data_IF_319276734022
#
_entry.id   IF_319276734022
#
_cell.length_a   1.000
_cell.length_b   1.000
_cell.length_c   1.000
_cell.angle_alpha   90.00
_cell.angle_beta   90.00
_cell.angle_gamma   90.00
#
_symmetry.space_group_name_H-M   'P 1'
#
loop_
_entity.id
_entity.type
_entity.pdbx_description
1 polymer ?
#
# COMPACT_ATOMS: atom_id res chain seq x y z
N UNK A 1 13.62 29.13 50.44
CA UNK A 1 14.15 28.95 49.39
C UNK A 1 15.37 28.15 49.92
N UNK A 2 15.44 27.21 49.43
CA UNK A 2 17.10 26.06 48.95
C UNK A 2 17.60 26.25 47.90
N UNK A 3 18.37 27.45 47.64
CA UNK A 3 18.62 27.33 46.17
C UNK A 3 19.41 25.63 46.17
N UNK A 4 19.39 24.72 45.35
CA UNK A 4 20.05 23.87 45.03
C UNK A 4 21.24 23.81 44.14
N UNK A 5 22.51 23.96 45.09
CA UNK A 5 24.28 24.09 44.99
C UNK A 5 24.35 22.97 43.73
N UNK A 6 24.47 23.75 42.08
CA UNK A 6 24.31 22.92 41.06
C UNK A 6 26.16 22.16 41.12
N UNK A 7 26.28 21.34 40.95
CA UNK A 7 27.13 20.65 41.33
C UNK A 7 28.21 20.88 40.17
N UNK A 8 29.26 21.35 40.15
CA UNK A 8 30.20 22.17 38.69
C UNK A 8 30.74 20.09 37.76
N UNK A 9 30.01 20.30 37.12
CA UNK A 9 30.40 18.78 36.73
C UNK A 9 31.78 18.77 36.21
N UNK A 10 32.46 20.27 35.83
CA UNK A 10 33.90 20.19 34.82
C UNK A 10 34.55 19.82 36.14
N UNK A 11 34.47 20.68 37.56
CA UNK A 11 35.38 20.56 38.44
C UNK A 11 35.90 18.84 38.56
N UNK A 12 34.64 18.62 39.09
CA UNK A 12 35.00 16.99 39.16
C UNK A 12 35.46 16.02 38.30
N UNK A 13 35.26 16.53 37.16
CA UNK A 13 35.84 15.59 36.01
C UNK A 13 37.31 16.03 36.18
N UNK A 14 38.00 17.15 36.40
CA UNK A 14 39.21 17.86 35.95
C UNK A 14 39.81 17.02 37.13
N UNK A 15 38.84 16.77 38.55
CA UNK A 15 39.94 16.32 39.95
C UNK A 15 39.95 14.53 39.85
N UNK A 16 38.91 13.93 38.90
CA UNK A 16 38.34 12.55 38.93
C UNK A 16 40.00 12.24 37.82
N UNK A 17 40.17 13.19 36.69
CA UNK A 17 41.39 12.83 35.68
C UNK A 17 42.50 12.89 36.43
N UNK A 18 42.66 14.05 37.33
CA UNK A 18 44.09 13.95 38.10
C UNK A 18 44.51 12.47 39.11
N UNK A 19 43.02 12.19 39.87
CA UNK A 19 43.35 11.01 40.56
C UNK A 19 43.06 9.33 39.94
N UNK A 20 42.73 9.69 38.63
CA UNK A 20 42.93 8.18 37.89
C UNK A 20 44.21 8.38 37.05
N UNK A 21 45.42 8.42 37.48
CA UNK A 21 46.62 8.07 37.01
C UNK A 21 47.58 7.65 37.47
N UNK A 22 48.52 6.64 36.76
CA UNK A 22 49.12 5.57 37.33
C UNK A 22 48.61 4.16 37.98
N UNK A 23 47.20 3.99 37.25
CA UNK A 23 46.45 2.33 37.63
C UNK A 23 46.91 1.73 37.19
N UNK A 24 46.64 0.17 37.60
CA UNK A 24 47.14 -1.30 37.83
C UNK A 24 46.10 -1.80 36.92
N UNK A 25 46.08 -2.17 36.06
CA UNK A 25 44.91 -3.37 35.07
C UNK A 25 45.04 -4.83 35.52
N UNK A 26 43.96 -4.57 36.53
CA UNK A 26 43.20 -5.72 37.25
C UNK A 26 43.20 -7.25 36.91
N UNK A 27 42.00 -6.19 35.85
CA UNK A 27 41.45 -7.50 34.75
C UNK A 27 40.64 -6.81 33.89
N UNK A 28 39.68 -7.51 33.25
CA UNK A 28 39.16 -7.04 32.26
C UNK A 28 37.45 -7.87 32.33
N UNK A 29 36.65 -7.63 32.26
CA UNK A 29 34.97 -8.37 32.18
C UNK A 29 34.35 -8.11 31.29
N UNK A 30 34.06 -8.86 30.73
CA UNK A 30 32.82 -8.93 29.20
C UNK A 30 32.00 -8.91 29.64
N UNK A 31 30.97 -8.67 29.35
CA UNK A 31 28.96 -8.82 29.08
C UNK A 31 28.81 -9.22 27.89
N UNK A 32 28.26 -10.55 27.25
CA UNK A 32 27.43 -10.47 26.41
C UNK A 32 26.39 -10.38 26.43
N UNK A 33 25.81 -9.58 25.02
CA UNK A 33 24.60 -8.59 25.50
C UNK A 33 24.09 -9.91 24.24
N UNK A 34 22.92 -10.77 25.13
CA UNK A 34 22.34 -11.63 24.02
C UNK A 34 21.46 -11.51 23.34
N UNK A 35 20.91 -12.01 21.97
CA UNK A 35 20.17 -11.67 21.36
C UNK A 35 18.83 -12.58 21.91
N UNK A 36 17.46 -12.31 21.41
CA UNK A 36 16.19 -12.58 21.40
C UNK A 36 16.49 -14.46 20.37
N UNK A 37 15.83 -15.32 21.10
CA UNK A 37 16.06 -16.51 19.91
C UNK A 37 15.41 -16.07 18.73
N UNK A 38 15.81 -16.47 17.47
CA UNK A 38 15.70 -16.36 16.14
C UNK A 38 15.94 -14.64 15.41
N UNK A 39 16.17 -14.10 15.83
CA UNK A 39 16.28 -12.52 15.38
C UNK A 39 17.63 -12.77 13.75
N UNK A 40 18.47 -13.20 14.14
CA UNK A 40 19.12 -12.87 13.17
C UNK A 40 19.27 -13.93 11.85
N UNK A 41 18.01 -15.47 12.25
CA UNK A 41 17.12 -15.92 10.90
C UNK A 41 15.98 -14.75 10.57
N UNK A 42 15.32 -14.67 11.33
CA UNK A 42 14.15 -13.82 10.80
C UNK A 42 14.76 -12.12 10.04
N UNK A 43 16.33 -11.76 10.56
CA UNK A 43 16.29 -10.91 9.52
C UNK A 43 16.97 -11.51 8.46
N UNK A 44 17.60 -12.44 7.87
CA UNK A 44 17.98 -12.91 6.73
C UNK A 44 16.66 -13.42 5.95
N UNK A 45 15.63 -13.51 6.35
CA UNK A 45 14.19 -13.94 5.75
C UNK A 45 14.05 -12.77 5.52
N UNK A 46 13.75 -12.01 5.87
CA UNK A 46 12.84 -10.46 5.54
C UNK A 46 14.07 -9.73 4.72
N UNK A 47 15.06 -9.73 4.50
CA UNK A 47 15.94 -9.66 3.16
C UNK A 47 15.41 -10.23 2.33
N UNK A 48 15.87 -11.70 2.39
CA UNK A 48 15.14 -12.69 1.20
C UNK A 48 14.36 -12.56 0.62
N UNK A 49 12.95 -11.80 1.50
CA UNK A 49 11.46 -11.29 1.30
C UNK A 49 11.82 -9.73 0.08
N UNK A 50 13.09 -9.24 0.32
CA UNK A 50 13.35 -8.08 -0.19
C UNK A 50 12.74 -7.09 1.09
N UNK A 51 12.57 -6.92 2.06
CA UNK A 51 12.40 -5.92 2.69
C UNK A 51 13.93 -5.19 3.25
N UNK A 52 14.28 -3.89 3.28
CA UNK A 52 15.27 -3.05 3.56
C UNK A 52 15.35 -2.64 5.09
N UNK A 53 16.14 -3.38 6.05
CA UNK A 53 15.68 -3.70 7.42
C UNK A 53 17.14 -2.31 7.75
N UNK A 54 16.81 -1.45 8.72
CA UNK A 54 17.32 -0.35 9.04
C UNK A 54 17.30 -0.84 10.79
N UNK A 55 18.48 -0.25 11.64
CA UNK A 55 18.72 -0.16 12.76
C UNK A 55 18.63 0.60 13.41
N UNK A 56 18.14 1.70 14.53
CA UNK A 56 18.10 2.82 14.96
C UNK A 56 18.33 2.64 16.40
N UNK A 57 19.76 2.89 17.28
CA UNK A 57 19.75 2.53 18.68
C UNK A 57 20.35 3.77 19.19
N UNK A 58 20.18 3.72 20.52
CA UNK A 58 20.92 5.35 21.76
C UNK A 58 22.12 4.25 21.77
N UNK A 59 22.65 3.22 21.50
CA UNK A 59 24.28 3.18 22.07
C UNK A 59 24.74 3.26 21.13
N UNK A 60 26.59 3.00 21.65
CA UNK A 60 27.40 3.86 20.92
C UNK A 60 27.48 2.80 20.01
N UNK A 61 28.70 3.25 19.17
CA UNK A 61 28.86 3.22 17.61
C UNK A 61 29.28 1.10 17.67
N UNK A 62 30.17 1.25 18.22
CA UNK A 62 30.98 -0.53 18.74
C UNK A 62 30.19 -1.42 19.02
N UNK A 63 29.07 -0.76 19.88
CA UNK A 63 28.18 -1.87 20.35
C UNK A 63 26.93 -1.90 18.76
N UNK A 64 26.68 -1.03 18.66
CA UNK A 64 25.84 -1.35 17.27
C UNK A 64 26.33 -1.84 15.97
N UNK A 65 27.51 -1.86 15.80
CA UNK A 65 28.42 -2.55 14.67
C UNK A 65 28.16 -3.92 15.24
N UNK A 66 28.73 -4.66 16.58
CA UNK A 66 28.57 -5.86 17.07
C UNK A 66 27.28 -6.25 17.07
N UNK A 67 26.35 -5.93 17.29
CA UNK A 67 25.21 -6.61 17.37
C UNK A 67 24.80 -6.53 15.77
N UNK A 68 25.24 -5.60 14.55
CA UNK A 68 24.98 -5.07 13.49
C UNK A 68 25.73 -6.75 12.93
N UNK A 69 26.63 -7.28 13.33
CA UNK A 69 27.17 -8.79 13.09
C UNK A 69 26.83 -9.81 13.31
N UNK A 70 25.92 -9.83 15.12
CA UNK A 70 25.45 -11.33 15.50
C UNK A 70 24.12 -11.42 15.36
N UNK A 71 22.97 -9.86 14.34
CA UNK A 71 22.16 -10.51 13.63
C UNK A 71 21.89 -10.39 12.25
N UNK A 72 23.76 -10.54 11.73
CA UNK A 72 23.73 -10.89 10.34
C UNK A 72 23.00 -9.73 9.52
N UNK A 73 22.52 -8.44 10.32
CA UNK A 73 22.56 -7.37 9.09
C UNK A 73 23.85 -6.90 8.59
N UNK A 74 25.31 -6.58 9.11
CA UNK A 74 26.20 -6.50 8.47
C UNK A 74 27.14 -7.95 8.45
N UNK A 75 27.38 -8.34 7.35
CA UNK A 75 28.18 -9.41 6.61
C UNK A 75 29.69 -9.27 6.31
N UNK A 76 30.66 -9.57 6.60
CA UNK A 76 32.09 -9.88 6.32
C UNK A 76 32.16 -9.24 4.82
N UNK A 77 31.20 -10.28 3.80
CA UNK A 77 31.51 -10.21 2.31
C UNK A 77 31.21 -8.22 1.90
N UNK A 78 30.53 -7.43 2.56
CA UNK A 78 30.12 -6.24 2.84
C UNK A 78 31.43 -5.68 2.05
N UNK A 79 31.42 -5.59 0.97
CA UNK A 79 33.06 -4.37 0.23
C UNK A 79 33.23 -3.36 0.67
N UNK A 80 32.03 -2.09 1.34
CA UNK A 80 32.33 -0.95 1.61
C UNK A 80 31.36 -0.78 2.35
N UNK A 81 31.70 -0.63 3.79
CA UNK A 81 31.19 0.09 5.16
C UNK A 81 31.79 1.36 5.18
N UNK A 82 30.51 2.19 5.05
CA UNK A 82 30.85 3.85 5.42
C UNK A 82 31.09 4.17 7.06
N UNK A 83 31.77 4.56 7.21
CA UNK A 83 31.85 4.65 8.39
C UNK A 83 32.06 6.36 8.52
N UNK A 84 30.21 7.40 8.60
CA UNK A 84 31.21 8.67 9.52
C UNK A 84 30.76 8.90 10.82
N UNK A 85 32.03 9.07 11.71
CA UNK A 85 32.00 9.06 13.34
C UNK A 85 32.61 10.17 13.14
N UNK A 86 32.85 11.13 14.72
CA UNK A 86 33.07 11.90 15.79
C UNK A 86 34.55 13.04 14.68
N UNK A 87 35.56 12.37 14.27
CA UNK A 87 36.55 13.39 13.06
C UNK A 87 35.61 14.36 12.06
N UNK A 88 34.20 13.92 11.51
CA UNK A 88 33.72 14.83 10.68
C UNK A 88 32.95 15.81 11.09
N UNK A 89 32.46 15.77 12.20
CA UNK A 89 31.30 16.11 12.80
C UNK A 89 31.37 18.06 12.75
N UNK A 90 32.69 18.59 13.06
CA UNK A 90 32.82 19.87 13.14
C UNK A 90 32.91 20.43 11.04
N UNK A 91 32.62 19.84 10.28
CA UNK A 91 32.55 20.61 8.91
C UNK A 91 31.65 19.83 8.13
N UNK A 92 30.29 20.61 7.54
CA UNK A 92 29.32 20.42 6.65
C UNK A 92 29.43 19.84 5.98
N UNK A 93 30.79 20.99 5.19
CA UNK A 93 31.08 20.44 3.89
C UNK A 93 31.42 19.52 3.50
N UNK A 94 32.59 19.46 4.34
CA UNK A 94 33.23 17.42 4.44
C UNK A 94 32.12 16.67 4.18
N UNK A 95 31.51 16.38 5.35
CA UNK A 95 29.83 15.51 5.42
C UNK A 95 29.50 15.26 4.08
N UNK A 96 29.11 16.34 3.85
CA UNK A 96 28.54 16.48 2.01
C UNK A 96 29.77 15.71 1.08
N UNK A 97 30.58 16.70 0.82
CA UNK A 97 31.52 15.88 0.08
C UNK A 97 31.91 14.29 -0.12
N UNK A 98 32.20 13.49 1.25
CA UNK A 98 32.38 12.28 1.29
C UNK A 98 31.00 11.71 1.09
N UNK A 99 29.52 12.20 1.31
CA UNK A 99 28.35 11.31 0.94
C UNK A 99 28.10 11.39 -0.81
N UNK A 100 28.63 12.64 -1.54
CA UNK A 100 28.62 12.81 -2.87
C UNK A 100 30.17 11.48 -3.57
N UNK A 101 30.81 11.49 -2.59
CA UNK A 101 32.01 10.65 -3.17
C UNK A 101 31.44 9.45 -3.33
N UNK A 102 30.77 9.05 -1.59
CA UNK A 102 30.20 7.59 -2.14
C UNK A 102 29.40 7.44 -2.93
N UNK A 103 28.15 8.05 -2.99
CA UNK A 103 27.15 8.16 -3.98
C UNK A 103 27.39 8.00 -5.44
N UNK A 104 28.74 8.33 -5.11
CA UNK A 104 29.35 8.33 -6.81
C UNK A 104 29.76 6.79 -7.31
N UNK A 105 30.89 6.55 -6.31
CA UNK A 105 31.38 5.12 -5.83
C UNK A 105 30.36 4.08 -5.91
N UNK A 106 28.66 4.21 -5.64
CA UNK A 106 28.28 3.48 -5.97
C UNK A 106 27.79 3.56 -6.96
N UNK A 107 26.89 4.46 -7.40
CA UNK A 107 26.96 4.35 -9.08
C UNK A 107 27.45 4.24 -10.19
N UNK A 108 28.81 4.38 -9.86
CA UNK A 108 30.12 3.73 -10.96
C UNK A 108 30.51 2.81 -11.05
N UNK A 109 29.55 1.93 -10.11
CA UNK A 109 30.23 0.33 -10.23
C UNK A 109 28.41 -0.21 -10.74
N UNK A 110 27.85 0.51 -10.88
CA UNK A 110 26.57 0.62 -11.46
C UNK A 110 26.85 0.69 -12.98
N UNK A 111 27.02 1.71 -12.99
CA UNK A 111 26.91 1.87 -14.78
C UNK A 111 28.10 0.73 -15.59
N UNK A 112 28.70 0.46 -15.11
CA UNK A 112 30.23 -0.42 -15.94
C UNK A 112 29.62 -1.87 -16.03
N UNK A 113 28.19 -2.17 -16.16
CA UNK A 113 27.40 -3.10 -16.63
C UNK A 113 26.79 -2.91 -17.99
N UNK A 114 26.40 -1.84 -18.21
CA UNK A 114 25.25 -1.25 -19.23
C UNK A 114 25.96 -0.83 -20.40
N UNK A 115 27.39 -1.18 -20.39
CA UNK A 115 27.83 -0.72 -22.18
C UNK A 115 28.42 -2.42 -22.51
N UNK A 116 28.29 -3.58 -22.23
CA UNK A 116 28.70 -4.80 -23.06
C UNK A 116 27.56 -5.71 -23.30
N UNK A 117 27.45 -6.42 -24.04
CA UNK A 117 25.91 -6.91 -24.73
C UNK A 117 25.97 -8.57 -23.81
N UNK A 118 24.71 -8.45 -23.65
CA UNK A 118 23.90 -9.69 -23.68
C UNK A 118 24.89 -11.43 -23.24
N UNK A 119 25.41 -11.61 -22.58
CA UNK A 119 25.88 -13.04 -22.58
C UNK A 119 25.41 -13.36 -21.53
N UNK A 120 23.87 -14.96 -21.89
CA UNK A 120 23.36 -15.51 -21.10
C UNK A 120 24.26 -16.72 -20.11
N UNK A 121 24.20 -16.44 -18.64
CA UNK A 121 24.64 -17.78 -18.31
C UNK A 121 25.81 -17.73 -17.32
N UNK A 122 25.38 -17.36 -16.16
CA UNK A 122 26.62 -17.19 -15.10
C UNK A 122 25.16 -16.85 -13.55
N UNK A 123 25.36 -17.74 -12.98
CA UNK A 123 24.40 -17.41 -11.42
C UNK A 123 25.43 -17.47 -10.68
N UNK A 124 25.48 -15.81 -10.05
CA UNK A 124 26.76 -15.45 -8.68
C UNK A 124 27.74 -14.66 -9.41
N UNK A 125 26.99 -13.18 -9.43
CA UNK A 125 28.18 -11.90 -9.32
C UNK A 125 27.34 -11.04 -8.07
N UNK A 126 27.20 -11.48 -6.92
CA UNK A 126 27.24 -10.32 -5.62
C UNK A 126 27.56 -9.04 -5.61
N UNK A 127 25.56 -8.47 -5.99
CA UNK A 127 25.53 -7.00 -6.13
C UNK A 127 26.67 -6.93 -4.24
N UNK A 128 27.55 -5.91 -5.00
CA UNK A 128 28.51 -5.80 -4.04
C UNK A 128 27.64 -4.91 -2.36
N UNK A 129 27.57 -5.83 -1.56
CA UNK A 129 26.46 -4.90 -0.38
C UNK A 129 26.82 -3.85 0.57
N UNK A 130 26.38 -2.38 0.24
CA UNK A 130 27.13 -1.66 1.15
C UNK A 130 26.46 -1.39 2.18
N UNK A 131 26.99 -0.82 3.70
CA UNK A 131 26.71 -0.98 4.63
C UNK A 131 26.66 0.43 5.19
N UNK A 132 25.88 1.48 5.69
CA UNK A 132 26.24 2.61 6.14
C UNK A 132 26.01 2.77 7.97
N UNK A 133 26.94 3.41 8.35
CA UNK A 133 27.04 3.60 9.90
C UNK A 133 27.27 4.98 10.17
N UNK A 134 25.80 5.34 10.95
CA UNK A 134 25.79 6.66 10.93
C UNK A 134 25.70 6.81 12.56
N UNK A 135 26.22 7.87 13.30
CA UNK A 135 26.33 8.63 14.22
C UNK A 135 25.18 9.81 14.57
N UNK A 136 24.27 9.79 15.71
CA UNK A 136 23.42 10.70 16.09
C UNK A 136 24.06 12.56 15.81
N UNK A 137 24.89 12.66 15.89
CA UNK A 137 25.42 13.92 15.29
C UNK A 137 25.70 13.97 14.04
N UNK A 138 26.13 13.57 13.51
CA UNK A 138 26.26 13.67 12.03
C UNK A 138 24.96 13.37 11.40
N UNK A 139 24.02 12.59 11.82
CA UNK A 139 22.81 12.59 11.46
C UNK A 139 21.96 13.40 11.89
N UNK A 140 22.20 14.50 12.43
CA UNK A 140 21.54 15.75 12.91
C UNK A 140 21.78 16.45 11.40
N UNK A 141 22.82 16.98 10.97
CA UNK A 141 23.35 17.75 10.07
C UNK A 141 22.43 17.00 8.42
N UNK A 142 22.27 15.15 8.43
CA UNK A 142 21.94 15.11 7.39
C UNK A 142 20.93 15.16 7.26
N UNK A 143 19.71 15.10 8.27
CA UNK A 143 18.51 15.48 8.63
C UNK A 143 17.68 17.09 8.34
N UNK A 144 19.15 18.16 7.93
CA UNK A 144 18.47 18.83 7.28
C UNK A 144 18.24 19.73 5.92
N UNK A 145 17.41 19.59 5.39
CA UNK A 145 16.83 20.34 4.08
C UNK A 145 17.87 20.42 3.03
N UNK A 146 18.91 20.37 3.30
CA UNK A 146 19.97 20.83 2.07
C UNK A 146 20.98 19.43 1.73
N UNK A 147 20.83 18.57 2.85
CA UNK A 147 21.26 17.22 2.91
C UNK A 147 20.41 16.17 2.85
N UNK A 148 18.94 16.12 3.40
CA UNK A 148 18.39 15.09 3.33
C UNK A 148 17.93 14.16 1.70
N UNK A 149 18.25 14.96 1.11
CA UNK A 149 17.99 14.38 -0.04
C UNK A 149 19.50 13.23 -0.73
N UNK A 150 20.68 13.86 -0.34
CA UNK A 150 21.27 13.11 -0.32
C UNK A 150 21.74 11.88 0.37
N UNK A 151 20.96 12.14 1.61
CA UNK A 151 20.75 11.08 2.65
C UNK A 151 20.24 9.98 2.28
N UNK A 152 19.13 10.19 1.54
CA UNK A 152 17.95 8.87 1.07
C UNK A 152 18.70 8.70 -0.01
N UNK A 153 19.12 9.41 -0.89
CA UNK A 153 19.68 8.47 -2.16
C UNK A 153 20.75 7.74 -1.55
N UNK A 154 21.75 7.63 -1.00
CA UNK A 154 22.51 7.07 -0.35
C UNK A 154 22.28 6.13 0.28
N UNK A 155 20.91 5.69 0.86
CA UNK A 155 20.50 5.24 2.08
C UNK A 155 19.95 4.05 1.10
N UNK A 156 19.37 4.99 -0.13
CA UNK A 156 18.22 3.63 -1.14
C UNK A 156 19.58 2.95 -1.97
N UNK A 157 20.62 3.32 -1.75
CA UNK A 157 22.01 2.49 -2.35
C UNK A 157 22.39 1.47 -1.67
N UNK A 158 22.47 1.52 -0.03
CA UNK A 158 22.64 0.74 1.09
C UNK A 158 22.11 -0.45 1.44
N UNK A 159 22.53 -2.08 1.53
CA UNK A 159 21.90 -2.76 1.20
C UNK A 159 21.16 -2.96 3.35
N UNK A 160 22.06 -2.15 4.42
CA UNK A 160 21.49 -1.74 5.47
C UNK A 160 22.01 -0.74 5.74
N UNK A 161 21.19 0.22 6.84
CA UNK A 161 21.56 1.24 7.55
C UNK A 161 21.59 1.45 9.21
N UNK A 162 22.47 1.68 9.67
CA UNK A 162 22.84 1.75 11.14
C UNK A 162 22.72 2.85 11.83
N UNK A 163 22.10 3.50 12.77
CA UNK A 163 21.87 4.80 12.99
C UNK A 163 22.78 4.32 14.73
N UNK A 164 23.85 4.91 15.03
CA UNK A 164 23.87 4.91 16.52
C UNK A 164 24.21 6.15 17.34
N UNK A 165 23.84 5.93 18.90
CA UNK A 165 23.46 7.22 19.74
C UNK A 165 22.30 8.31 19.35
N UNK A 166 21.26 7.58 18.84
CA UNK A 166 19.94 8.68 18.22
C UNK A 166 19.30 8.71 19.37
N UNK A 167 19.01 9.60 19.24
CA UNK A 167 18.01 10.35 20.59
C UNK A 167 16.23 9.81 19.68
N UNK A 168 15.15 10.25 20.67
CA UNK A 168 13.98 9.36 20.86
C UNK A 168 13.44 10.38 19.72
N UNK A 169 14.16 11.41 19.22
CA UNK A 169 12.95 12.51 18.26
C UNK A 169 13.86 12.22 16.90
N UNK A 170 15.22 12.00 16.83
CA UNK A 170 15.65 11.68 15.38
C UNK A 170 15.42 10.07 15.02
N UNK A 171 14.68 8.91 15.67
CA UNK A 171 14.61 7.84 15.58
C UNK A 171 13.30 8.14 14.76
N UNK A 172 12.01 9.08 15.22
CA UNK A 172 11.18 9.35 14.23
C UNK A 172 11.34 9.88 13.34
N UNK A 173 12.06 10.99 13.55
CA UNK A 173 12.13 12.04 11.83
C UNK A 173 13.14 11.50 11.25
N UNK A 174 13.72 9.97 11.24
CA UNK A 174 14.19 9.28 10.04
C UNK A 174 13.22 8.60 9.23
N UNK A 175 12.54 8.07 9.79
CA UNK A 175 10.98 6.94 9.38
C UNK A 175 10.48 8.13 8.94
N UNK A 176 10.06 9.47 9.32
CA UNK A 176 9.18 10.16 8.61
C UNK A 176 9.92 10.72 7.22
N UNK A 177 11.19 10.80 7.40
CA UNK A 177 11.86 11.28 6.06
C UNK A 177 12.03 10.16 5.29
N UNK A 178 12.11 9.23 5.20
CA UNK A 178 12.18 8.02 4.32
C UNK A 178 10.94 7.76 4.13
N UNK A 179 9.80 8.06 4.46
CA UNK A 179 8.39 7.81 4.09
C UNK A 179 8.27 8.96 3.14
N UNK A 180 8.36 10.57 3.56
CA UNK A 180 8.41 11.30 2.90
C UNK A 180 9.04 11.49 1.33
N UNK A 181 10.06 11.26 1.61
CA UNK A 181 11.19 10.57 0.00
C UNK A 181 10.57 9.82 -0.88
N UNK A 182 10.66 8.64 -0.15
CA UNK A 182 10.32 7.24 -0.81
C UNK A 182 9.32 6.83 -1.29
N UNK A 183 7.99 7.00 -0.80
CA UNK A 183 6.66 7.20 -0.89
C UNK A 183 6.29 5.67 -0.73
N UNK A 184 7.08 4.87 -0.10
CA UNK A 184 7.31 3.51 0.35
C UNK A 184 6.74 3.12 1.84
N UNK A 185 6.12 1.76 2.35
CA UNK A 185 5.46 1.29 3.27
C UNK A 185 6.38 1.57 4.11
N UNK A 186 6.29 2.00 5.41
CA UNK A 186 7.50 2.22 6.42
C UNK A 186 6.79 0.87 7.90
N UNK A 187 7.29 0.14 8.29
CA UNK A 187 7.13 -0.29 9.49
C UNK A 187 8.46 -0.15 10.60
N UNK A 188 8.05 0.20 11.74
CA UNK A 188 9.15 0.65 13.02
C UNK A 188 8.40 -0.67 13.80
N UNK A 189 9.60 -1.21 14.92
CA UNK A 189 9.51 -1.78 15.87
C UNK A 189 10.30 -1.56 16.69
N UNK A 190 9.85 -1.73 18.16
CA UNK A 190 10.50 -1.24 19.19
C UNK A 190 9.90 -1.27 20.61
N UNK A 191 10.15 -1.56 21.18
CA UNK A 191 10.03 -2.11 23.11
C UNK A 191 10.28 -1.00 24.15
N UNK A 192 10.69 -0.09 23.92
CA UNK A 192 10.69 1.04 25.05
C UNK A 192 10.00 2.64 24.80
N UNK A 193 10.49 2.96 25.67
CA UNK A 193 9.32 4.56 25.69
C UNK A 193 9.98 5.02 24.16
N UNK A 194 10.88 5.34 24.12
CA UNK A 194 12.33 6.01 23.09
C UNK A 194 12.02 5.62 21.85
N UNK A 195 10.98 4.64 21.57
CA UNK A 195 10.82 4.00 20.06
C UNK A 195 9.14 4.78 19.98
N UNK A 196 8.61 5.40 20.84
CA UNK A 196 7.40 5.39 20.69
C UNK A 196 6.66 6.59 19.16
N UNK A 197 7.73 7.22 19.49
CA UNK A 197 7.73 8.67 18.27
C UNK A 197 7.78 7.50 16.92
N UNK A 198 8.79 6.81 16.94
CA UNK A 198 9.59 6.05 15.64
C UNK A 198 7.87 5.02 15.11
N UNK A 199 7.23 4.26 16.36
CA UNK A 199 6.25 3.64 15.88
C UNK A 199 5.28 4.30 15.45
N UNK A 200 4.87 5.42 15.95
CA UNK A 200 3.86 6.53 15.26
C UNK A 200 4.07 6.94 14.33
N UNK A 201 5.52 7.13 13.73
CA UNK A 201 5.55 8.09 12.36
C UNK A 201 5.43 6.86 11.17
N UNK A 202 5.71 5.60 11.61
CA UNK A 202 5.60 4.49 11.06
C UNK A 202 4.06 4.37 10.14
N UNK A 203 4.01 3.54 8.98
CA UNK A 203 2.58 3.33 8.15
C UNK A 203 2.42 2.33 9.45
N UNK A 204 3.38 1.10 9.34
CA UNK A 204 3.05 -0.35 10.36
C UNK A 204 3.69 0.33 11.71
N UNK A 205 3.41 0.36 12.71
CA UNK A 205 3.90 0.46 14.31
C UNK A 205 3.43 -0.69 15.07
N UNK A 206 4.72 -1.43 15.31
CA UNK A 206 4.80 -2.82 16.14
C UNK A 206 5.54 -2.88 17.27
N UNK A 207 5.14 -2.84 18.76
CA UNK A 207 5.27 -2.81 20.05
C UNK A 207 5.56 -4.16 20.19
N UNK A 208 6.79 -4.65 20.90
CA UNK A 208 7.59 -5.13 21.66
C UNK A 208 7.26 -5.36 22.96
N UNK A 209 6.57 -6.86 23.77
CA UNK A 209 6.18 -6.30 25.32
C UNK A 209 8.06 -6.42 25.44
N UNK A 210 7.96 -5.49 26.48
CA UNK A 210 9.23 -5.25 27.72
C UNK A 210 8.87 -5.92 28.71
N UNK A 211 10.09 -5.94 29.21
CA UNK A 211 10.06 -6.63 31.07
C UNK A 211 10.15 -5.31 31.84
N UNK A 212 10.18 -3.91 31.24
CA UNK A 212 10.29 -3.12 32.21
C UNK A 212 9.28 -1.99 31.80
N UNK A 213 8.08 -2.15 30.74
CA UNK A 213 6.94 -1.45 30.47
C UNK A 213 6.65 -1.75 29.11
N UNK A 214 4.98 -1.65 28.92
CA UNK A 214 4.25 -2.12 27.79
C UNK A 214 3.91 -0.38 27.22
N UNK A 215 5.20 0.61 27.20
CA UNK A 215 4.33 2.00 26.64
C UNK A 215 4.96 1.78 24.70
N UNK A 216 5.44 1.01 24.32
CA UNK A 216 5.28 0.80 22.94
C UNK A 216 4.61 -0.28 22.41
N UNK A 217 4.22 -1.17 23.07
CA UNK A 217 3.24 -1.72 22.72
C UNK A 217 1.75 -1.23 22.70
N UNK A 218 1.27 -0.23 23.81
CA UNK A 218 0.12 0.28 24.00
C UNK A 218 -0.01 1.57 22.50
N UNK A 219 1.26 1.95 22.31
CA UNK A 219 1.34 2.74 21.20
C UNK A 219 1.37 2.08 19.59
N UNK A 220 1.64 0.83 19.74
CA UNK A 220 1.91 0.58 18.19
C UNK A 220 0.07 -0.22 17.80
N UNK A 221 0.33 -0.51 16.67
CA UNK A 221 -1.22 -1.43 15.66
C UNK A 221 -0.99 -2.76 16.17
N UNK A 222 0.36 -3.33 16.51
CA UNK A 222 0.18 -4.89 16.48
C UNK A 222 1.63 -5.03 17.83
N UNK A 223 1.12 -6.01 18.49
CA UNK A 223 1.90 -5.95 19.75
C UNK A 223 2.01 -7.29 19.65
N UNK A 224 3.92 -7.39 19.84
CA UNK A 224 4.60 -8.87 19.87
C UNK A 224 5.23 -9.56 21.21
N UNK A 225 5.31 -10.69 21.42
CA UNK A 225 5.82 -10.82 22.53
C UNK A 225 7.42 -11.14 22.04
N UNK A 226 7.86 -11.43 21.16
CA UNK A 226 9.24 -11.94 21.02
C UNK A 226 9.38 -11.27 19.15
N UNK A 227 11.06 -10.81 19.03
CA UNK A 227 10.97 -10.57 17.17
C UNK A 227 10.43 -11.38 16.41
N UNK A 228 10.99 -12.88 16.67
CA UNK A 228 10.72 -13.85 15.75
C UNK A 228 9.78 -13.97 15.17
N UNK A 229 8.16 -13.38 15.92
CA UNK A 229 6.81 -13.15 15.52
C UNK A 229 7.18 -12.69 14.42
N UNK A 230 7.34 -11.56 14.40
CA UNK A 230 7.56 -10.91 13.03
C UNK A 230 7.27 -11.53 11.75
N UNK A 231 8.20 -12.58 11.67
CA UNK A 231 8.36 -13.18 10.09
C UNK A 231 7.18 -14.33 10.17
N UNK A 232 6.24 -14.28 10.73
CA UNK A 232 5.07 -15.07 10.34
C UNK A 232 4.18 -13.74 10.10
N UNK A 233 4.12 -13.09 11.24
CA UNK A 233 3.14 -11.51 10.97
C UNK A 233 2.92 -10.83 9.02
N UNK A 234 4.65 -11.44 8.95
CA UNK A 234 4.83 -10.19 7.62
C UNK A 234 4.12 -11.63 6.64
N UNK A 235 4.90 -12.61 6.35
CA UNK A 235 5.17 -13.17 5.55
C UNK A 235 3.92 -14.12 5.38
N UNK A 236 3.30 -14.23 6.18
CA UNK A 236 2.55 -15.35 6.25
C UNK A 236 0.76 -14.39 6.74
N UNK A 237 0.35 -13.55 7.21
CA UNK A 237 -0.88 -13.13 7.60
C UNK A 237 -0.59 -11.90 7.06
N UNK A 238 0.65 -10.64 6.06
CA UNK A 238 0.69 -9.95 5.78
C UNK A 238 0.55 -9.79 4.45
N UNK A 239 0.74 -11.48 3.57
CA UNK A 239 0.69 -11.59 2.53
C UNK A 239 -0.76 -11.84 1.77
N UNK A 240 -1.17 -13.06 2.92
CA UNK A 240 -2.37 -13.22 2.95
C UNK A 240 -3.23 -12.01 2.93
N UNK A 241 -3.24 -11.14 3.96
CA UNK A 241 -4.71 -10.15 3.95
C UNK A 241 -4.53 -9.34 2.70
N UNK A 242 -3.19 -8.81 2.28
CA UNK A 242 -3.00 -8.25 1.12
C UNK A 242 -3.76 -8.67 -0.24
N UNK A 243 -3.29 -9.80 -0.77
CA UNK A 243 -4.35 -10.98 -1.87
C UNK A 243 -5.61 -10.60 -1.40
N UNK A 244 -5.70 -11.50 -0.11
CA UNK A 244 -7.67 -10.95 0.05
C UNK A 244 -8.32 -10.07 0.20
N UNK A 245 -7.39 -8.84 0.36
CA UNK A 245 -8.32 -7.48 0.63
C UNK A 245 -8.02 -7.36 -1.11
N UNK A 246 -7.13 -7.19 -1.90
CA UNK A 246 -7.39 -6.99 -3.14
C UNK A 246 -8.13 -7.38 -4.05
N UNK A 247 -8.43 -8.79 -3.46
CA UNK A 247 -9.29 -9.22 -4.79
C UNK A 247 -11.00 -9.09 -3.92
N UNK A 248 -11.22 -8.58 -2.70
CA UNK A 248 -12.21 -8.78 -2.34
C UNK A 248 -12.73 -6.83 -2.76
N UNK A 249 -11.50 -6.01 -2.85
CA UNK A 249 -12.06 -4.80 -3.81
C UNK A 249 -12.22 -5.28 -4.82
N UNK A 250 -11.25 -5.84 -5.84
CA UNK A 250 -11.97 -5.92 -7.23
C UNK A 250 -12.83 -6.57 -7.36
N UNK A 251 -13.52 -7.52 -6.67
CA UNK A 251 -14.60 -8.53 -6.77
C UNK A 251 -15.79 -7.39 -6.51
N UNK A 252 -15.80 -6.14 -5.21
CA UNK A 252 -17.33 -5.55 -4.90
C UNK A 252 -16.92 -4.62 -6.33
N UNK A 253 -16.38 -3.76 -6.79
CA UNK A 253 -16.60 -3.07 -8.35
C UNK A 253 -16.89 -4.02 -9.08
N UNK A 254 -16.96 -4.77 -9.46
CA UNK A 254 -17.10 -5.47 -10.46
C UNK A 254 -18.58 -6.50 -10.88
N UNK A 255 -18.97 -6.55 -9.54
CA UNK A 255 -19.97 -6.93 -8.83
C UNK A 255 -21.51 -6.04 -9.12
N UNK A 256 -20.97 -4.86 -9.02
CA UNK A 256 -22.16 -4.31 -8.89
C UNK A 256 -21.92 -3.24 -9.83
N UNK A 257 -20.91 -3.25 -10.81
CA UNK A 257 -21.09 -3.25 -12.15
C UNK A 257 -22.13 -3.80 -12.91
N UNK A 258 -21.55 -5.30 -12.88
CA UNK A 258 -22.33 -6.34 -13.64
C UNK A 258 -24.04 -6.15 -13.00
N UNK A 259 -24.37 -6.01 -11.93
CA UNK A 259 -25.27 -5.57 -12.03
C UNK A 259 -26.45 -4.35 -12.07
N UNK A 260 -25.31 -2.90 -12.25
CA UNK A 260 -26.06 -1.60 -12.68
C UNK A 260 -25.83 -1.45 -14.14
N UNK A 261 -25.25 -1.94 -15.09
CA UNK A 261 -25.13 -1.73 -16.50
C UNK A 261 -26.33 -2.66 -17.21
N UNK A 262 -27.12 -3.92 -16.54
CA UNK A 262 -28.43 -4.04 -17.38
C UNK A 262 -29.55 -3.27 -17.25
N UNK A 263 -29.57 -2.38 -16.10
CA UNK A 263 -30.04 -1.81 -15.92
C UNK A 263 -30.23 0.11 -17.09
N UNK A 264 -28.70 0.15 -17.21
CA UNK A 264 -28.46 1.24 -17.91
C UNK A 264 -28.89 0.33 -19.68
N UNK A 265 -28.47 -0.42 -19.92
CA UNK A 265 -28.57 -0.85 -21.49
C UNK A 265 -30.26 -1.44 -21.22
N UNK A 266 -31.09 -1.69 -20.09
CA UNK A 266 -32.72 -1.11 -20.60
C UNK A 266 -33.17 -0.27 -20.63
N UNK A 267 -32.92 0.98 -19.87
CA UNK A 267 -32.99 2.18 -20.36
C UNK A 267 -32.80 2.40 -21.63
N UNK A 268 -31.78 2.28 -22.27
CA UNK A 268 -31.84 2.26 -23.50
C UNK A 268 -33.27 2.14 -24.86
N UNK A 269 -33.03 0.95 -23.83
CA UNK A 269 -34.42 0.07 -24.97
C UNK A 269 -35.88 0.91 -24.32
N UNK A 270 -36.42 1.18 -23.31
CA UNK A 270 -37.62 1.81 -22.66
C UNK A 270 -37.27 3.22 -22.74
N UNK A 271 -36.18 4.05 -23.53
CA UNK A 271 -36.07 5.07 -23.85
C UNK A 271 -35.81 6.32 -22.71
N UNK A 272 -35.51 5.93 -21.73
CA UNK A 272 -35.38 6.70 -20.19
C UNK A 272 -36.50 6.74 -19.43
N UNK A 273 -37.37 5.39 -19.75
CA UNK A 273 -38.77 6.22 -18.94
C UNK A 273 -38.71 6.05 -17.72
N UNK A 274 -37.19 5.52 -17.12
CA UNK A 274 -37.44 5.35 -15.67
C UNK A 274 -38.23 3.85 -15.23
N UNK A 275 -38.64 2.83 -15.84
CA UNK A 275 -38.78 1.50 -15.40
C UNK A 275 -38.23 1.13 -14.77
N UNK A 276 -38.30 0.16 -14.17
CA UNK A 276 -37.80 -0.35 -12.67
C UNK A 276 -37.29 -1.91 -13.43
N UNK A 277 -35.87 -2.55 -14.10
CA UNK A 277 -36.01 -3.81 -14.39
C UNK A 277 -35.85 -4.78 -13.38
N UNK A 278 -35.04 -4.28 -12.45
CA UNK A 278 -35.26 -5.59 -11.25
C UNK A 278 -36.41 -5.41 -10.14
N UNK A 279 -37.16 -6.70 -9.77
CA UNK A 279 -37.86 -6.57 -8.79
C UNK A 279 -36.99 -5.99 -7.41
N UNK A 280 -37.73 -5.14 -6.87
CA UNK A 280 -36.98 -3.85 -5.79
C UNK A 280 -36.90 -4.47 -4.80
N UNK A 281 -36.97 -5.84 -4.10
CA UNK A 281 -36.37 -6.89 -3.32
C UNK A 281 -35.66 -7.15 -3.51
N UNK A 282 -35.45 -8.02 -4.64
CA UNK A 282 -34.41 -9.02 -5.16
C UNK A 282 -33.12 -7.94 -5.60
N UNK A 283 -33.40 -6.35 -5.83
CA UNK A 283 -32.62 -5.49 -6.20
C UNK A 283 -31.85 -5.60 -4.85
N UNK A 284 -32.87 -4.73 -3.90
CA UNK A 284 -31.90 -4.89 -2.41
C UNK A 284 -31.34 -5.84 -1.44
N UNK A 285 -31.62 -7.15 -2.12
CA UNK A 285 -30.95 -8.31 -1.28
C UNK A 285 -29.80 -8.64 -2.37
N UNK A 286 -29.34 -8.11 -3.16
CA UNK A 286 -28.41 -8.71 -4.04
C UNK A 286 -26.99 -8.20 -3.95
N UNK A 287 -27.02 -7.04 -2.83
CA UNK A 287 -25.40 -6.95 -2.38
C UNK A 287 -25.37 -7.71 -0.70
N UNK A 288 -26.83 -7.51 0.01
CA UNK A 288 -26.72 -8.19 1.35
C UNK A 288 -26.69 -9.76 1.52
N UNK A 289 -27.56 -10.07 0.51
CA UNK A 289 -27.66 -11.52 0.69
C UNK A 289 -26.90 -12.41 -0.16
N UNK A 290 -27.22 -12.04 -1.40
CA UNK A 290 -27.04 -13.13 -2.30
C UNK A 290 -25.45 -13.03 -2.83
N UNK A 291 -24.87 -11.99 -2.91
CA UNK A 291 -23.42 -11.53 -2.96
C UNK A 291 -22.34 -11.33 -1.61
N UNK A 292 -22.69 -10.71 -0.60
CA UNK A 292 -22.00 -10.53 0.74
C UNK A 292 -21.28 -11.71 1.14
N UNK A 293 -22.13 -13.09 1.26
CA UNK A 293 -22.09 -13.81 1.89
C UNK A 293 -20.19 -14.71 1.39
N UNK A 294 -20.46 -15.32 -0.28
CA UNK A 294 -19.37 -15.51 -0.71
C UNK A 294 -18.19 -15.18 -0.97
N UNK A 295 -18.16 -13.29 -0.41
CA UNK A 295 -16.69 -12.91 -1.05
C UNK A 295 -16.37 -12.58 0.44
N UNK A 296 -17.20 -12.50 1.61
CA UNK A 296 -16.80 -12.38 2.76
C UNK A 296 -16.66 -13.80 3.37
N UNK A 297 -16.83 -14.80 2.99
CA UNK A 297 -15.60 -16.00 2.95
C UNK A 297 -14.54 -16.47 2.53
N UNK A 298 -14.56 -15.82 1.02
CA UNK A 298 -13.21 -15.75 0.08
C UNK A 298 -12.14 -14.60 1.12
N UNK A 299 -12.63 -13.32 1.04
CA UNK A 299 -11.99 -12.53 2.22
C UNK A 299 -11.13 -13.07 3.59
N UNK A 300 -12.03 -14.01 4.01
CA UNK A 300 -11.65 -14.35 5.51
C UNK A 300 -10.66 -15.69 5.72
N UNK A 301 -11.21 -16.74 4.72
CA UNK A 301 -10.59 -17.99 4.24
C UNK A 301 -9.43 -18.26 2.87
N UNK A 302 -9.52 -17.74 2.42
CA UNK A 302 -8.73 -18.09 1.00
C UNK A 302 -7.31 -17.95 1.86
N UNK A 303 -6.27 -18.86 1.50
CA UNK A 303 -5.12 -19.15 1.44
C UNK A 303 -4.48 -19.61 0.40
N UNK A 304 -3.45 -18.88 -0.42
CA UNK A 304 -2.73 -19.34 -1.59
C UNK A 304 -1.78 -20.11 -1.65
N UNK A 305 -1.17 -19.96 -0.77
CA UNK A 305 0.63 -20.70 0.02
C UNK A 305 0.04 -21.19 1.70
N UNK A 306 0.18 -22.47 2.14
CA UNK A 306 0.38 -22.56 3.30
C UNK A 306 1.65 -21.87 4.17
N UNK A 307 1.09 -21.61 5.45
CA UNK A 307 2.42 -20.91 6.17
C UNK A 307 3.59 -21.14 6.15
N UNK A 308 3.41 -22.76 6.09
CA UNK A 308 4.73 -23.67 6.04
C UNK A 308 5.56 -23.28 5.11
N UNK A 309 5.20 -22.82 3.93
CA UNK A 309 5.97 -22.63 2.67
C UNK A 309 5.98 -21.48 2.41
N UNK A 310 5.38 -20.42 2.54
CA UNK A 310 5.54 -19.08 2.78
C UNK A 310 6.82 -18.68 3.62
N UNK A 311 6.95 -19.45 4.65
CA UNK A 311 7.98 -19.55 6.09
C UNK A 311 9.67 -19.74 5.17
N UNK A 312 9.60 -20.88 4.26
CA UNK A 312 10.31 -21.57 3.48
C UNK A 312 10.82 -20.83 2.47
N UNK A 313 10.00 -20.11 1.78
CA UNK A 313 9.86 -19.15 0.28
C UNK A 313 9.93 -17.53 0.78
N UNK A 314 11.00 -17.14 1.64
CA UNK A 314 10.31 -15.30 1.61
C UNK A 314 10.26 -14.66 0.40
N UNK A 315 10.47 -15.32 -0.62
CA UNK A 315 10.82 -14.25 -1.96
C UNK A 315 9.27 -14.56 -2.70
N UNK A 316 8.25 -15.16 -2.20
CA UNK A 316 6.87 -15.01 -2.72
C UNK A 316 5.95 -13.53 -2.11
N UNK A 317 6.94 -13.10 -1.19
CA UNK A 317 6.19 -11.80 -0.19
C UNK A 317 6.54 -10.79 -1.26
N UNK A 318 7.35 -10.77 -2.26
CA UNK A 318 7.74 -9.78 -3.11
C UNK A 318 6.65 -8.97 -4.01
N UNK A 319 5.66 -10.38 -4.04
CA UNK A 319 4.29 -9.56 -5.16
C UNK A 319 3.36 -8.87 -4.96
N UNK A 320 3.51 -8.77 -3.05
CA UNK A 320 2.67 -7.65 -2.51
C UNK A 320 3.67 -6.24 -2.92
N UNK A 321 4.99 -6.26 -2.73
CA UNK A 321 6.07 -5.28 -2.94
C UNK A 321 6.05 -4.43 -3.82
N UNK A 322 5.39 -4.94 -5.15
CA UNK A 322 5.47 -4.80 -6.75
C UNK A 322 3.70 -4.32 -6.89
N UNK A 323 2.80 -3.95 -5.84
CA UNK A 323 1.37 -3.85 -6.24
C UNK A 323 0.65 -4.96 -7.41
N UNK A 324 0.95 -6.14 -7.38
CA UNK A 324 0.89 -7.26 -8.32
C UNK A 324 -0.42 -7.34 -8.32
N UNK A 325 -1.18 -7.72 -7.19
CA UNK A 325 -3.06 -7.91 -7.24
C UNK A 325 -3.77 -6.82 -6.98
N UNK A 326 -3.26 -5.48 -6.68
CA UNK A 326 -3.97 -4.29 -6.82
C UNK A 326 -3.00 -3.20 -7.98
N UNK A 327 -3.53 -3.08 -9.05
CA UNK A 327 -3.14 -2.17 -9.93
C UNK A 327 -4.22 -1.69 -10.87
N UNK A 328 -3.75 -0.24 -11.23
CA UNK A 328 -4.72 -0.10 -12.15
C UNK A 328 -4.89 -0.55 -13.83
N UNK A 329 -4.14 -1.28 -14.05
CA UNK A 329 -4.27 -2.20 -14.99
C UNK A 329 -5.40 -3.67 -14.62
N UNK A 330 -4.78 -4.02 -13.34
CA UNK A 330 -5.47 -5.28 -13.02
C UNK A 330 -7.03 -5.05 -12.77
N UNK A 331 -7.38 -3.67 -11.82
CA UNK A 331 -8.35 -2.95 -11.79
C UNK A 331 -9.14 -2.66 -13.49
N UNK A 332 -8.58 -2.28 -14.45
CA UNK A 332 -9.58 -1.83 -15.65
C UNK A 332 -9.59 -3.33 -16.42
N UNK A 333 -8.86 -4.34 -16.01
CA UNK A 333 -9.07 -5.71 -16.83
C UNK A 333 -10.28 -6.88 -16.36
N UNK A 334 -10.22 -5.82 -14.92
CA UNK A 334 -12.05 -6.58 -14.13
C UNK A 334 -13.07 -5.75 -14.18
N UNK A 335 -12.75 -4.44 -14.84
CA UNK A 335 -13.88 -3.69 -15.10
C UNK A 335 -14.49 -4.18 -16.73
N UNK A 336 -13.61 -4.13 -17.10
CA UNK A 336 -13.76 -4.64 -19.00
C UNK A 336 -14.36 -6.19 -18.52
N UNK A 337 -14.03 -6.78 -18.04
CA UNK A 337 -14.81 -8.21 -17.80
C UNK A 337 -15.80 -7.69 -17.36
N UNK A 338 -16.40 -6.84 -16.44
CA UNK A 338 -17.36 -6.69 -15.56
C UNK A 338 -18.78 -5.95 -16.35
N UNK A 339 -17.82 -5.19 -17.77
CA UNK A 339 -19.16 -4.71 -19.01
C UNK A 339 -19.24 -5.76 -19.92
N UNK A 340 -18.46 -7.01 -20.24
CA UNK A 340 -18.29 -7.96 -21.05
C UNK A 340 -19.91 -8.74 -20.65
N UNK A 341 -19.50 -9.21 -19.08
CA UNK A 341 -20.47 -10.00 -18.50
C UNK A 341 -22.34 -9.14 -18.16
N UNK A 342 -22.09 -7.81 -18.14
CA UNK A 342 -23.57 -7.38 -18.01
C UNK A 342 -23.95 -7.08 -19.12
N UNK A 343 -23.21 -6.89 -20.55
CA UNK A 343 -23.83 -7.14 -22.20
C UNK A 343 -24.49 -8.56 -22.28
N UNK A 344 -23.63 -9.70 -21.61
CA UNK A 344 -23.87 -10.83 -21.83
C UNK A 344 -25.39 -11.42 -21.28
N UNK A 345 -25.36 -10.93 -19.89
CA UNK A 345 -26.71 -10.94 -18.87
C UNK A 345 -27.61 -10.28 -19.49
N UNK A 346 -27.50 -9.11 -20.40
CA UNK A 346 -28.49 -8.55 -20.79
C UNK A 346 -29.57 -8.97 -22.08
N UNK A 347 -28.23 -9.45 -23.15
CA UNK A 347 -28.37 -9.57 -24.44
C UNK A 347 -29.09 -10.95 -24.36
N UNK A 348 -28.45 -11.71 -23.87
CA UNK A 348 -29.00 -13.00 -24.11
C UNK A 348 -30.43 -13.04 -23.74
N UNK A 349 -30.98 -12.72 -22.10
CA UNK A 349 -32.29 -13.17 -21.62
C UNK A 349 -33.21 -12.08 -22.62
N UNK A 350 -32.66 -10.93 -23.00
CA UNK A 350 -33.34 -10.13 -24.40
C UNK A 350 -33.38 -10.96 -25.40
N UNK A 351 -32.52 -11.45 -25.84
CA UNK A 351 -32.81 -12.32 -27.48
C UNK A 351 -33.51 -13.30 -27.46
N UNK A 352 -33.58 -13.93 -26.58
CA UNK A 352 -34.12 -15.49 -26.00
C UNK A 352 -35.81 -15.13 -25.71
N UNK A 353 -36.15 -14.13 -24.59
CA UNK A 353 -37.71 -13.72 -24.69
C UNK A 353 -37.74 -12.48 -25.52
N UNK A 354 -37.28 -11.97 -26.28
CA UNK A 354 -37.82 -10.45 -26.87
C UNK A 354 -38.46 -11.08 -28.46
N UNK A 355 -37.57 -11.93 -29.00
CA UNK A 355 -37.97 -12.66 -30.26
C UNK A 355 -38.72 -13.86 -30.31
N UNK A 356 -38.73 -14.46 -28.70
CA UNK A 356 -39.41 -15.72 -28.60
C UNK A 356 -41.12 -15.64 -27.82
N UNK A 357 -41.54 -16.24 -27.91
CA UNK A 357 -43.42 -15.79 -27.24
C UNK A 357 -43.00 -17.17 -26.52
N UNK A 358 -42.79 -17.40 -25.48
CA UNK A 358 -41.96 -18.59 -24.35
C UNK A 358 -43.70 -19.66 -24.17
N UNK A 359 -43.57 -20.47 -24.36
CA UNK A 359 -45.05 -21.14 -24.53
C UNK A 359 -44.67 -21.95 -23.02
N UNK A 360 -45.82 -20.98 -22.28
CA UNK A 360 -45.67 -21.43 -20.95
C UNK A 360 -46.70 -22.96 -20.93
N UNK A 361 -46.26 -24.16 -20.47
CA UNK A 361 -47.38 -25.11 -20.32
C UNK A 361 -48.75 -25.35 -19.88
N UNK A 362 -49.45 -23.94 -20.03
CA UNK A 362 -50.94 -23.91 -19.98
C UNK A 362 -50.94 -22.64 -21.46
N UNK A 363 -50.35 -23.28 -22.16
CA UNK A 363 -50.80 -22.48 -23.34
C UNK A 363 -51.35 -20.86 -23.35
N UNK A 364 -50.99 -19.87 -22.40
CA UNK A 364 -51.07 -18.74 -22.39
C UNK A 364 -49.34 -18.15 -23.19
N UNK A 365 -49.58 -17.66 -24.27
CA UNK A 365 -48.26 -16.65 -24.72
C UNK A 365 -48.25 -15.64 -23.60
N UNK A 366 -47.25 -15.83 -22.83
CA UNK A 366 -46.70 -14.17 -21.87
C UNK A 366 -46.46 -13.55 -23.52
N UNK A 367 -46.82 -12.14 -23.45
CA UNK A 367 -46.90 -11.24 -24.67
C UNK A 367 -45.42 -11.11 -24.74
N UNK A 368 -44.83 -11.02 -26.01
CA UNK A 368 -43.96 -10.64 -26.23
C UNK A 368 -43.22 -9.46 -25.78
N UNK A 369 -41.77 -8.91 -25.86
CA UNK A 369 -41.90 -7.93 -25.22
C UNK A 369 -41.55 -6.41 -26.50
N UNK A 370 -41.97 -7.23 -27.85
CA UNK A 370 -42.73 -6.79 -28.76
C UNK A 370 -43.73 -6.01 -28.77
N UNK A 371 -44.74 -6.73 -28.55
CA UNK A 371 -45.93 -6.29 -28.16
C UNK A 371 -46.16 -5.45 -27.36
N UNK A 372 -45.15 -5.48 -25.93
CA UNK A 372 -45.18 -5.05 -24.81
C UNK A 372 -45.52 -3.80 -25.18
N UNK A 373 -44.24 -3.08 -25.83
CA UNK A 373 -43.66 -1.88 -26.35
C UNK A 373 -43.95 -1.68 -27.97
N UNK A 374 -44.73 -2.39 -28.27
CA UNK A 374 -45.92 -1.36 -29.48
C UNK A 374 -46.95 -1.24 -28.53
N UNK A 375 -47.46 -2.03 -27.44
CA UNK A 375 -48.63 -1.51 -26.70
C UNK A 375 -48.61 0.10 -25.63
N UNK A 376 -47.27 -0.16 -25.67
CA UNK A 376 -46.31 1.28 -25.20
C UNK A 376 -46.20 2.31 -26.28
N UNK A 377 -46.09 2.12 -27.15
CA UNK A 377 -45.61 3.43 -28.62
C UNK A 377 -47.15 3.61 -28.91
N UNK A 378 -48.28 3.20 -28.86
CA UNK A 378 -49.79 3.62 -29.24
C UNK A 378 -50.74 3.87 -28.37
N UNK A 379 -50.29 3.98 -27.11
CA UNK A 379 -50.26 4.23 -25.32
C UNK A 379 -50.06 5.79 -25.68
N UNK A 380 -48.45 5.90 -25.88
CA UNK A 380 -47.89 7.81 -26.04
C UNK A 380 -48.34 8.08 -26.91
N UNK A 381 -48.31 7.70 -28.39
CA UNK A 381 -49.11 8.03 -29.63
C UNK A 381 -50.57 8.99 -29.34
N UNK A 382 -51.54 8.04 -28.26
CA UNK A 382 -52.45 8.64 -27.89
C UNK A 382 -52.63 9.75 -27.07
N UNK A 383 -51.99 9.08 -26.24
CA UNK A 383 -51.24 10.76 -25.21
C UNK A 383 -50.66 11.90 -25.57
N UNK A 384 -49.54 11.42 -26.83
CA UNK A 384 -49.40 12.76 -27.04
C UNK A 384 -50.49 13.69 -28.11
N UNK A 385 -51.40 12.47 -29.15
CA UNK A 385 -52.44 13.82 -29.28
C UNK A 385 -53.61 13.52 -28.23
N UNK A 386 -54.01 13.43 -27.59
CA UNK A 386 -54.46 13.79 -26.45
C UNK A 386 -54.09 15.54 -25.89
N UNK A 387 -52.22 15.31 -25.60
CA UNK A 387 -51.76 16.54 -25.27
C UNK A 387 -52.44 17.68 -26.20
N UNK A 388 -51.60 17.36 -27.71
CA UNK A 388 -51.82 18.61 -28.58
C UNK A 388 -53.35 18.96 -28.80
N UNK A 389 -54.44 18.06 -28.99
CA UNK A 389 -55.99 18.43 -29.15
C UNK A 389 -56.33 19.47 -27.92
N UNK A 390 -55.54 19.32 -26.92
CA UNK A 390 -55.85 20.26 -25.04
C UNK A 390 -55.10 21.23 -25.60
N UNK A 391 -53.93 21.50 -26.06
CA UNK A 391 -53.27 22.67 -26.43
C UNK A 391 -53.76 23.56 -27.56
N UNK A 392 -54.05 22.93 -28.96
CA UNK A 392 -55.36 23.52 -29.88
C UNK A 392 -56.58 23.66 -29.36
N UNK A 393 -57.00 23.42 -28.36
CA UNK A 393 -58.34 23.89 -27.47
C UNK A 393 -58.09 25.17 -26.58
N UNK A 394 -56.55 25.35 -26.17
CA UNK A 394 -55.80 26.46 -25.55
C UNK A 394 -55.97 27.79 -26.42
N UNK A 395 -54.98 27.64 -27.82
CA UNK A 395 -54.90 28.22 -28.48
C UNK A 395 -55.86 28.69 -29.20
N UNK A 396 -57.51 28.59 -29.47
CA UNK A 396 -58.67 28.82 -29.55
C UNK A 396 -59.34 29.91 -28.67
N UNK A 397 -58.64 29.94 -27.56
CA UNK A 397 -59.07 30.46 -26.35
C UNK A 397 -58.17 32.02 -25.71
N UNK A 398 -57.41 31.99 -26.48
CA UNK A 398 -56.75 33.29 -26.35
C UNK A 398 -55.49 33.76 -27.31
N UNK A 399 -55.60 34.94 -28.24
CA UNK A 399 -54.35 35.70 -28.33
C UNK A 399 -54.07 36.36 -26.99
N UNK A 400 -52.59 36.20 -26.31
CA UNK A 400 -51.57 36.74 -26.21
C UNK A 400 -49.88 35.85 -26.43
N UNK A 401 -49.39 36.76 -27.10
CA UNK A 401 -47.92 36.16 -27.65
C UNK A 401 -46.80 36.42 -26.35
N UNK A 402 -46.00 34.85 -25.84
CA UNK A 402 -44.51 35.00 -25.73
C UNK A 402 -44.23 33.92 -25.63
N UNK A 403 -42.88 34.13 -26.66
CA UNK A 403 -42.02 33.40 -27.56
C UNK A 403 -41.50 31.99 -26.41
N UNK A 404 -41.22 30.29 -26.93
CA UNK A 404 -40.17 29.99 -25.96
C UNK A 404 -40.26 28.86 -27.74
N UNK A 405 -39.47 28.51 -28.23
CA UNK A 405 -39.50 27.89 -29.22
C UNK A 405 -38.47 25.95 -28.43
N UNK A 406 -39.24 25.45 -28.42
CA UNK A 406 -38.84 23.85 -27.42
C UNK A 406 -37.57 23.75 -28.84
N UNK A 407 -36.07 23.48 -28.42
CA UNK A 407 -35.39 22.37 -28.84
C UNK A 407 -35.30 21.25 -29.44
N UNK A 408 -36.84 20.51 -29.77
CA UNK A 408 -36.99 19.37 -29.82
C UNK A 408 -37.52 18.89 -31.05
N UNK A 409 -36.75 19.89 -32.70
CA UNK A 409 -37.81 18.85 -33.76
C UNK A 409 -36.31 18.74 -34.81
N UNK A 410 -35.33 18.46 -33.80
CA UNK A 410 -34.02 17.78 -34.19
C UNK A 410 -33.95 16.02 -33.84
N UNK A 411 -34.47 15.31 -33.62
CA UNK A 411 -34.10 13.86 -33.48
C UNK A 411 -35.50 13.29 -34.05
N UNK A 412 -36.55 13.83 -35.13
CA UNK A 412 -37.48 12.87 -35.78
C UNK A 412 -37.16 12.65 -37.03
N UNK A 413 -36.48 13.24 -37.81
CA UNK A 413 -35.49 12.53 -39.32
C UNK A 413 -34.55 12.22 -38.80
N UNK A 414 -34.59 10.46 -37.95
CA UNK A 414 -33.52 8.91 -38.81
C UNK A 414 -34.86 7.84 -38.70
N UNK A 415 -35.49 8.37 -39.25
CA UNK A 415 -36.19 6.21 -40.27
C UNK A 415 -35.22 6.03 -41.56
N UNK A 416 -34.21 5.62 -41.21
CA UNK A 416 -33.08 5.28 -41.61
C UNK A 416 -32.08 4.06 -40.64
N UNK A 417 -32.58 3.41 -40.62
CA UNK A 417 -32.45 1.80 -40.10
C UNK A 417 -33.06 0.70 -39.95
N UNK A 418 -33.93 0.63 -41.10
CA UNK A 418 -34.73 -0.96 -41.54
C UNK A 418 -34.43 -1.37 -42.72
N UNK A 419 -33.04 -2.11 -42.51
CA UNK A 419 -32.17 -3.25 -42.91
C UNK A 419 -31.00 -3.56 -42.78
N UNK A 420 -30.80 -4.12 -41.71
CA UNK A 420 -30.28 -4.92 -41.71
C UNK A 420 -29.92 -5.88 -40.08
#
# INVERSE_FOLDING_TARGET
MLTHASVNVHALRRVAERLEVQLELQGITGVEDKLQAGVADTIEKLRAAGIKVWMLTGDKVETAINIGFATSLLTREMTQRTYVWEELDRDKALLRERLEAQEMSILAKHQGKSGRGEAKGSPGRERQAHALVVDGEALQQMLEPDMEQLFVSVCTNCVTVICSRVTPHQKGAVVSLIKRHLQKITLAIGDGANDCNMIQSADIGIGLKGEEGMQAFNCSDYGLVQFRFLLPLLLTHGSWNYRRISKLVLYMFYKNLVLVLPMFFFGYISLFSGQKFYFEFLYQMYNVVFTAIPITLYGVFDQDVDKKLALKYPQLYRCGQIDLYLNLRVFLKWMLNGVWQAIVIFVVPTFVFGCNAVPTTTGRVRESMQRYLEKFREKRETAWVETLESDERKDRGGRESFGHKPLMKCFLDADGLRTL
#
